data_IF_634427595814
#
_entry.id   IF_634427595814
#
_cell.length_a   1.000
_cell.length_b   1.000
_cell.length_c   1.000
_cell.angle_alpha   90.00
_cell.angle_beta   90.00
_cell.angle_gamma   90.00
#
_symmetry.space_group_name_H-M   'P 1'
#
loop_
_entity.id
_entity.type
_entity.pdbx_description
1 polymer ?
#
# COMPACT_ATOMS: atom_id res chain seq x y z
N UNK A 1 -8.79 12.02 11.65
CA UNK A 1 -8.40 10.93 11.05
C UNK A 1 -7.31 11.45 9.98
N UNK A 2 -6.70 12.66 9.91
CA UNK A 2 -5.47 12.97 9.07
C UNK A 2 -4.50 11.90 9.92
N UNK A 3 -4.17 11.54 11.41
CA UNK A 3 -3.21 10.85 11.77
C UNK A 3 -2.79 9.71 11.24
N UNK A 4 -4.06 8.73 10.82
CA UNK A 4 -4.23 7.59 10.25
C UNK A 4 -3.81 6.91 8.83
N UNK A 5 -3.91 8.56 8.45
CA UNK A 5 -3.19 8.66 6.69
C UNK A 5 -2.10 9.07 6.46
N UNK A 6 -1.41 9.43 7.72
CA UNK A 6 0.42 9.70 7.48
C UNK A 6 0.93 8.90 6.91
N UNK A 7 2.17 9.14 6.34
CA UNK A 7 2.68 8.29 5.59
C UNK A 7 3.96 7.34 6.58
N UNK A 8 3.90 6.30 6.21
CA UNK A 8 4.73 5.46 7.14
C UNK A 8 6.03 4.97 6.41
N UNK A 9 7.28 5.62 7.03
CA UNK A 9 8.35 5.67 6.47
C UNK A 9 7.99 6.13 5.34
N UNK A 10 7.70 7.49 4.91
CA UNK A 10 7.25 8.28 3.62
C UNK A 10 6.53 7.85 2.59
N UNK A 11 6.08 6.55 2.91
CA UNK A 11 5.25 6.05 1.95
C UNK A 11 3.51 6.05 2.21
N UNK A 12 3.12 6.98 1.62
CA UNK A 12 1.63 7.30 2.06
C UNK A 12 0.24 6.02 1.48
N UNK A 13 -0.76 6.27 1.76
CA UNK A 13 -1.68 5.18 1.16
C UNK A 13 -1.14 5.42 -0.41
N UNK A 14 -1.58 6.43 -1.24
CA UNK A 14 -1.70 6.26 -2.08
C UNK A 14 -0.55 5.72 -3.36
N UNK A 15 0.20 6.14 -2.60
CA UNK A 15 1.86 5.52 -3.37
C UNK A 15 1.71 3.52 -2.65
N UNK A 16 1.15 3.44 -1.98
CA UNK A 16 0.86 2.20 -0.99
C UNK A 16 0.14 1.29 -2.28
N UNK A 17 -0.88 1.75 -2.59
CA UNK A 17 -2.52 1.15 -2.86
C UNK A 17 -1.78 0.75 -4.22
N UNK A 18 -0.81 1.94 -5.05
CA UNK A 18 -0.10 1.93 -6.55
C UNK A 18 0.60 0.92 -6.24
N UNK A 19 1.41 0.41 -6.02
CA UNK A 19 2.37 -0.44 -5.53
C UNK A 19 1.71 -1.71 -5.67
N UNK A 20 0.65 -2.27 -4.68
CA UNK A 20 -0.49 -3.24 -4.28
C UNK A 20 -1.47 -3.64 -5.60
N UNK A 21 -1.80 -2.42 -6.41
CA UNK A 21 -2.02 -2.43 -7.70
C UNK A 21 -1.55 -3.14 -8.66
N UNK A 22 -0.40 -2.97 -8.74
CA UNK A 22 0.54 -3.04 -9.90
C UNK A 22 0.55 -4.61 -9.94
N UNK A 23 0.83 -5.28 -8.95
CA UNK A 23 0.66 -7.07 -8.84
C UNK A 23 -0.33 -7.44 -9.39
N UNK A 24 -1.78 -6.61 -9.49
CA UNK A 24 -2.70 -7.48 -10.61
C UNK A 24 -2.23 -8.11 -11.57
N UNK A 25 -1.42 -7.66 -12.62
CA UNK A 25 -0.77 -8.25 -13.97
C UNK A 25 -0.07 -9.41 -13.94
N UNK A 26 0.19 -10.05 -12.33
CA UNK A 26 1.12 -10.88 -11.83
C UNK A 26 0.07 -12.05 -10.91
N UNK A 27 -1.25 -11.81 -11.47
CA UNK A 27 -2.00 -12.93 -10.43
C UNK A 27 -1.96 -12.29 -9.20
N UNK A 28 -1.55 -11.23 -8.78
CA UNK A 28 -2.12 -10.95 -7.46
C UNK A 28 -0.39 -11.58 -6.48
N UNK A 29 0.71 -12.09 -7.30
CA UNK A 29 1.65 -12.68 -6.47
C UNK A 29 1.67 -11.59 -5.46
N UNK A 30 2.41 -11.84 -4.39
CA UNK A 30 2.83 -10.74 -3.01
C UNK A 30 4.19 -10.85 -3.17
N UNK A 31 5.04 -11.91 -3.74
CA UNK A 31 6.52 -11.78 -4.05
C UNK A 31 6.94 -10.68 -4.97
N UNK A 32 6.29 -10.38 -5.71
CA UNK A 32 6.17 -8.80 -6.75
C UNK A 32 6.01 -7.54 -5.67
N UNK A 33 5.72 -7.39 -4.79
CA UNK A 33 5.38 -6.24 -4.00
C UNK A 33 6.28 -5.63 -3.64
N UNK A 34 7.63 -6.27 -3.46
CA UNK A 34 9.02 -5.64 -3.14
C UNK A 34 9.76 -5.27 -4.43
N UNK A 35 9.23 -6.03 -5.95
CA UNK A 35 10.05 -5.56 -6.71
C UNK A 35 9.10 -4.40 -7.53
N UNK A 36 7.90 -4.55 -7.41
CA UNK A 36 7.03 -3.36 -7.28
C UNK A 36 7.55 -1.82 -6.56
N UNK A 37 7.79 -2.00 -5.58
CA UNK A 37 8.09 -0.98 -4.73
C UNK A 37 9.39 -0.09 -5.16
N UNK A 38 9.91 -1.29 -5.86
CA UNK A 38 11.35 -0.69 -6.40
C UNK A 38 11.72 0.02 -7.04
N UNK A 39 10.18 0.12 -8.14
CA UNK A 39 10.09 0.46 -9.37
C UNK A 39 9.29 1.80 -9.08
N UNK A 40 8.72 2.21 -7.85
CA UNK A 40 8.26 2.98 -7.66
C UNK A 40 9.05 4.04 -6.47
N UNK A 41 10.62 3.76 -6.67
CA UNK A 41 11.50 4.28 -6.03
C UNK A 41 11.71 4.00 -4.26
N UNK A 42 11.29 3.36 -3.97
CA UNK A 42 11.03 2.70 -2.99
C UNK A 42 12.08 1.46 -2.33
N UNK A 43 13.37 1.84 -1.62
CA UNK A 43 13.91 0.43 -1.27
C UNK A 43 13.28 -0.05 0.38
N UNK A 44 13.83 -1.74 -0.33
CA UNK A 44 13.19 -2.89 0.16
C UNK A 44 12.92 -2.27 1.89
N UNK A 45 13.70 -1.52 2.93
CA UNK A 45 13.47 -1.46 4.42
C UNK A 45 12.83 -0.23 4.42
N UNK A 46 12.26 0.43 3.28
CA UNK A 46 11.05 0.93 3.95
C UNK A 46 9.72 0.85 3.37
N UNK A 47 10.35 -0.15 2.15
CA UNK A 47 8.69 -0.81 1.63
C UNK A 47 8.08 -1.69 2.77
N UNK A 48 9.00 -2.63 3.86
CA UNK A 48 9.01 -3.48 4.28
C UNK A 48 8.49 -3.33 6.15
N UNK A 49 8.73 -2.01 5.74
CA UNK A 49 8.31 -0.79 6.63
C UNK A 49 6.55 -0.54 7.12
N UNK A 50 6.99 0.56 5.56
CA UNK A 50 5.70 0.60 4.91
C UNK A 50 4.15 -0.49 5.29
N UNK A 51 4.56 -0.92 4.63
CA UNK A 51 3.62 -2.75 4.33
C UNK A 51 3.06 -2.78 5.65
N UNK A 52 3.82 -3.04 6.89
CA UNK A 52 3.46 -3.80 7.80
C UNK A 52 2.86 -2.52 8.70
N UNK A 53 2.64 -1.42 8.89
CA UNK A 53 2.24 -0.45 9.35
C UNK A 53 0.88 -0.07 8.48
N UNK A 54 1.19 -0.12 6.90
CA UNK A 54 -0.31 -0.02 6.48
C UNK A 54 -1.04 -1.12 6.84
N UNK A 55 -0.67 -2.34 6.77
CA UNK A 55 -1.27 -3.78 7.23
C UNK A 55 -2.12 -3.74 8.30
N UNK A 56 -1.21 -3.38 9.44
CA UNK A 56 -1.88 -3.49 10.86
C UNK A 56 -2.95 -2.21 10.49
N UNK A 57 -2.98 -1.08 10.19
CA UNK A 57 -4.24 0.27 10.05
C UNK A 57 -4.84 0.39 9.33
N UNK A 58 -5.13 -0.97 8.04
CA UNK A 58 -6.20 -1.43 7.48
C UNK A 58 -7.20 -2.18 7.73
N UNK A 59 -6.54 -3.38 9.16
CA UNK A 59 -7.54 -4.39 9.57
C UNK A 59 -7.50 -3.42 10.99
N UNK A 60 -7.25 -1.98 11.28
CA UNK A 60 -7.51 -1.46 12.53
C UNK A 60 -8.32 -0.50 12.03
N UNK A 61 -8.55 0.16 11.14
CA UNK A 61 -9.57 1.47 10.89
C UNK A 61 -9.89 1.33 9.54
N UNK A 62 -11.35 0.74 9.36
CA UNK A 62 -12.72 0.56 8.79
C UNK A 62 -12.34 1.78 7.66
N UNK A 63 -12.37 2.91 7.55
CA UNK A 63 -12.74 3.96 6.84
C UNK A 63 -11.40 3.90 6.20
N UNK A 64 -9.78 3.82 6.84
CA UNK A 64 -8.69 3.10 5.75
C UNK A 64 -8.37 2.78 4.77
N UNK A 65 -9.15 1.15 5.41
CA UNK A 65 -9.71 0.25 4.57
C UNK A 65 -10.80 0.29 3.47
N UNK A 66 -11.83 1.01 3.31
CA UNK A 66 -12.61 1.48 2.66
C UNK A 66 -11.90 2.92 1.35
N UNK A 67 -11.13 3.66 1.92
CA UNK A 67 -10.33 4.30 0.93
C UNK A 67 -9.20 3.38 0.07
N UNK A 68 -8.58 2.65 0.83
CA UNK A 68 -7.51 1.57 0.14
C UNK A 68 -8.28 0.70 -1.28
N UNK A 69 -9.56 0.57 -0.58
CA UNK A 69 -10.44 -0.23 -1.45
C UNK A 69 -10.68 0.41 -2.60
N UNK A 70 -10.87 1.75 -2.93
CA UNK A 70 -11.39 2.81 -3.96
C UNK A 70 -9.93 3.14 -4.29
N UNK A 71 -9.14 3.04 -4.09
CA UNK A 71 -7.48 3.68 -4.46
C UNK A 71 -7.22 1.93 -5.52
N UNK A 72 -6.79 0.85 -5.14
CA UNK A 72 -6.94 0.09 -5.80
C UNK A 72 -7.77 -0.65 -7.08
N UNK A 73 -9.18 -0.37 -6.71
CA UNK A 73 -10.42 -1.13 -7.67
C UNK A 73 -11.06 0.90 -7.70
N UNK A 74 -10.53 1.42 -8.52
CA UNK A 74 -11.63 2.82 -8.65
C UNK A 74 -12.72 2.62 -9.26
N UNK A 75 -13.07 1.20 -10.18
CA UNK A 75 -14.05 1.19 -10.84
C UNK A 75 -14.89 0.05 -10.14
N UNK A 76 -15.64 0.17 -9.35
CA UNK A 76 -16.08 -0.31 -8.42
C UNK A 76 -17.59 0.37 -7.95
#
# INVERSE_FOLDING_TARGET
MDEVLQPIAGVGLELYAAIVRSIAVFEHDLSMLTSMAALHGVDHDTWERARRGWSARLAEHPAVDHLFRVLIDPGR
#
